data_IF_055048514621
#
_entry.id   IF_055048514621
#
_cell.length_a   1.000
_cell.length_b   1.000
_cell.length_c   1.000
_cell.angle_alpha   90.00
_cell.angle_beta   90.00
_cell.angle_gamma   90.00
#
_symmetry.space_group_name_H-M   'P 1'
#
loop_
_entity.id
_entity.type
_entity.pdbx_description
1 polymer ?
#
# COMPACT_ATOMS: atom_id res chain seq x y z
N UNK A 1 -5.32 -3.23 20.07
CA UNK A 1 -5.06 -4.64 20.23
C UNK A 1 -5.52 -5.63 19.76
N UNK A 2 -7.64 -5.50 20.24
CA UNK A 2 -8.45 -6.67 20.18
C UNK A 2 -8.90 -7.23 18.53
N UNK A 3 -8.58 -6.42 17.78
CA UNK A 3 -8.86 -6.83 16.16
C UNK A 3 -8.17 -7.59 15.42
N UNK A 4 -6.61 -7.60 15.68
CA UNK A 4 -5.48 -8.70 15.46
C UNK A 4 -5.88 -10.09 16.12
N UNK A 5 -6.29 -10.24 16.68
CA UNK A 5 -6.72 -11.44 17.59
C UNK A 5 -7.25 -12.26 16.82
N UNK A 6 -8.73 -11.77 15.63
CA UNK A 6 -9.51 -12.28 14.68
C UNK A 6 -8.79 -12.17 13.53
N UNK A 7 -7.63 -12.23 13.21
CA UNK A 7 -6.72 -11.82 11.94
C UNK A 7 -7.47 -10.72 11.09
N UNK A 8 -8.02 -9.37 11.11
CA UNK A 8 -8.33 -8.51 11.10
C UNK A 8 -7.33 -7.34 11.10
N UNK A 9 -7.04 -6.30 10.23
CA UNK A 9 -6.24 -5.14 10.74
C UNK A 9 -7.25 -4.10 11.05
N UNK A 10 -6.57 -2.71 11.65
CA UNK A 10 -7.32 -1.67 12.18
C UNK A 10 -8.26 -1.07 10.62
N UNK A 11 -9.39 -0.76 10.53
CA UNK A 11 -10.33 0.34 9.97
C UNK A 11 -10.47 1.10 10.45
N UNK A 12 -10.06 2.08 9.67
CA UNK A 12 -10.98 3.51 9.90
C UNK A 12 -12.52 3.81 9.30
N UNK A 13 -13.06 4.80 9.94
CA UNK A 13 -14.37 5.13 9.09
C UNK A 13 -14.13 6.06 8.34
N UNK A 14 -15.14 5.96 7.06
CA UNK A 14 -14.84 6.96 5.89
C UNK A 14 -15.20 8.18 6.40
N UNK A 15 -14.26 9.16 5.85
CA UNK A 15 -14.45 10.39 6.10
C UNK A 15 -15.61 11.17 5.68
N UNK A 16 -16.47 11.65 6.34
CA UNK A 16 -17.96 12.23 5.54
C UNK A 16 -17.36 12.85 4.19
N UNK A 17 -18.16 12.96 2.74
CA UNK A 17 -17.59 13.99 1.75
C UNK A 17 -18.38 15.44 2.06
N UNK A 18 -18.71 15.71 3.29
CA UNK A 18 -18.88 17.37 3.61
C UNK A 18 -18.21 17.88 4.55
N UNK A 19 -17.71 16.79 5.61
CA UNK A 19 -17.01 17.63 6.39
C UNK A 19 -15.27 17.55 6.35
N UNK A 20 -14.65 18.33 6.70
CA UNK A 20 -13.16 18.85 6.26
C UNK A 20 -12.45 17.76 7.68
N UNK A 21 -10.82 16.74 7.31
CA UNK A 21 -10.63 16.23 8.53
C UNK A 21 -9.05 16.48 8.25
N UNK A 22 -8.55 16.05 8.90
CA UNK A 22 -6.94 16.33 9.71
C UNK A 22 -6.43 14.83 9.30
N UNK A 23 -5.41 14.52 8.57
CA UNK A 23 -5.23 13.01 8.23
C UNK A 23 -3.66 13.17 8.60
N UNK A 24 -3.36 11.83 9.21
CA UNK A 24 -1.69 11.75 9.43
C UNK A 24 -1.76 10.87 8.54
N UNK A 25 -0.68 10.30 7.46
CA UNK A 25 -0.34 8.78 6.57
C UNK A 25 1.12 8.71 7.46
N UNK A 26 1.25 7.41 7.04
CA UNK A 26 2.54 7.15 8.00
C UNK A 26 2.99 5.86 6.93
N UNK A 27 4.26 5.77 6.42
CA UNK A 27 4.84 5.06 5.53
C UNK A 27 6.63 4.39 6.02
N UNK A 28 6.60 3.17 6.87
CA UNK A 28 7.91 2.67 7.22
C UNK A 28 7.93 1.79 6.11
N UNK A 29 8.69 2.33 5.21
CA UNK A 29 9.65 1.59 4.48
C UNK A 29 11.01 1.20 4.89
N UNK A 30 11.56 0.74 4.30
CA UNK A 30 12.93 -0.16 4.43
C UNK A 30 14.20 1.15 3.74
N UNK A 31 13.78 1.78 3.64
CA UNK A 31 14.81 2.91 3.61
C UNK A 31 14.68 4.21 3.62
N UNK A 32 13.34 4.48 4.16
CA UNK A 32 12.94 5.62 5.26
C UNK A 32 11.70 5.59 5.28
N UNK A 33 11.24 6.17 6.44
CA UNK A 33 10.04 6.75 7.13
C UNK A 33 9.87 7.80 6.83
N UNK A 34 8.67 7.99 6.36
CA UNK A 34 7.94 8.94 6.07
C UNK A 34 6.31 9.48 6.88
N UNK A 35 6.13 10.46 7.45
CA UNK A 35 5.11 11.23 8.22
C UNK A 35 4.13 12.16 7.09
N UNK A 36 3.16 12.05 7.18
CA UNK A 36 2.41 13.27 6.23
C UNK A 36 1.65 13.32 7.00
N UNK A 37 1.29 14.75 7.33
CA UNK A 37 -0.37 15.29 7.97
C UNK A 37 -0.54 16.17 6.52
N UNK A 38 -2.05 16.00 6.38
CA UNK A 38 -2.98 16.78 5.66
C UNK A 38 -3.87 16.97 6.02
N UNK A 39 -4.66 18.47 5.13
CA UNK A 39 -5.81 18.66 5.67
C UNK A 39 -6.98 18.55 4.64
N UNK A 40 -7.86 17.48 4.52
CA UNK A 40 -8.89 17.31 3.79
C UNK A 40 -10.09 18.38 3.45
N UNK A 41 -10.27 19.08 2.33
CA UNK A 41 -11.36 19.98 2.31
C UNK A 41 -12.31 19.33 1.17
N UNK A 42 -13.49 18.95 1.64
CA UNK A 42 -14.44 19.04 0.61
C UNK A 42 -14.08 19.79 -0.64
N UNK A 43 -14.43 19.25 -2.18
CA UNK A 43 -14.74 20.29 -2.85
C UNK A 43 -15.60 19.33 -4.20
N UNK A 44 -15.38 20.13 -5.39
CA UNK A 44 -16.20 19.62 -6.18
C UNK A 44 -15.36 18.94 -7.04
N UNK A 45 -15.97 18.17 -7.55
CA UNK A 45 -15.38 17.07 -8.69
C UNK A 45 -14.48 17.56 -9.60
N UNK A 46 -12.77 16.91 -9.95
CA UNK A 46 -11.65 17.38 -10.66
C UNK A 46 -12.00 16.73 -11.93
N UNK A 47 -11.99 17.29 -13.07
CA UNK A 47 -12.00 16.95 -14.27
C UNK A 47 -11.20 15.44 -14.47
N UNK A 48 -10.17 15.02 -14.17
CA UNK A 48 -8.96 13.93 -13.93
C UNK A 48 -9.27 13.39 -12.58
N UNK A 49 -9.61 13.71 -11.44
CA UNK A 49 -9.73 12.95 -10.23
C UNK A 49 -11.23 13.17 -9.67
N UNK A 50 -12.06 12.59 -10.17
CA UNK A 50 -13.72 12.67 -10.14
C UNK A 50 -13.95 11.69 -9.16
N UNK A 51 -13.35 10.85 -8.51
CA UNK A 51 -13.60 9.73 -7.53
C UNK A 51 -13.22 10.77 -6.11
N UNK A 52 -12.61 12.03 -6.33
CA UNK A 52 -11.79 12.33 -4.76
C UNK A 52 -13.02 13.43 -4.48
N UNK A 53 -13.39 13.01 -3.39
CA UNK A 53 -14.28 13.72 -2.52
C UNK A 53 -14.02 15.17 -2.18
N UNK A 54 -12.26 15.32 -1.96
CA UNK A 54 -11.80 16.19 -1.11
C UNK A 54 -10.58 16.79 -1.96
N UNK A 55 -10.05 18.03 -1.84
CA UNK A 55 -8.81 18.18 -1.90
C UNK A 55 -7.98 17.78 -0.94
N UNK A 56 -6.66 17.38 -1.26
CA UNK A 56 -5.31 17.59 -0.17
C UNK A 56 -4.89 18.52 -0.39
N UNK A 57 -4.97 19.21 0.93
CA UNK A 57 -3.64 20.22 1.58
C UNK A 57 -2.53 19.39 2.28
N UNK A 58 -1.58 19.41 1.86
CA UNK A 58 -0.20 19.00 3.03
C UNK A 58 -0.02 19.99 3.66
N UNK A 59 0.19 19.82 4.94
CA UNK A 59 0.20 20.86 6.34
C UNK A 59 1.65 20.50 7.22
N UNK A 60 1.83 19.23 7.05
CA UNK A 60 2.94 18.71 7.54
C UNK A 60 3.65 17.78 6.95
N UNK A 61 5.17 17.77 6.85
CA UNK A 61 5.98 16.61 6.08
C UNK A 61 7.20 16.25 7.12
N UNK A 62 7.35 15.13 7.54
CA UNK A 62 8.37 14.71 8.13
C UNK A 62 9.01 13.73 7.11
N UNK A 63 10.22 13.01 6.97
CA UNK A 63 10.93 12.10 7.02
C UNK A 63 12.33 11.22 7.43
N UNK A 64 12.98 10.70 7.46
CA UNK A 64 13.84 10.01 8.21
C UNK A 64 14.94 8.92 7.54
N UNK A 65 15.74 8.16 8.00
CA UNK A 65 16.45 6.62 7.10
C UNK A 65 15.41 6.30 8.29
N UNK A 66 15.13 5.33 7.72
CA UNK A 66 14.51 3.68 7.88
C UNK A 66 15.97 2.99 8.87
N UNK A 67 15.57 2.68 10.19
CA UNK A 67 16.48 1.90 10.86
C UNK A 67 15.40 0.63 11.33
N UNK A 68 16.00 -0.53 11.75
CA UNK A 68 15.58 -1.39 12.24
C UNK A 68 14.28 -1.88 11.12
N UNK A 69 14.78 -1.83 10.22
CA UNK A 69 13.28 -2.47 9.46
C UNK A 69 14.36 -3.14 7.86
N UNK A 70 13.82 -3.90 7.39
CA UNK A 70 14.35 -5.25 6.42
C UNK A 70 12.93 -5.64 5.64
N UNK A 71 13.10 -6.02 4.54
CA UNK A 71 12.10 -6.02 3.83
C UNK A 71 10.92 -5.76 3.90
N UNK A 72 10.48 -4.78 4.58
CA UNK A 72 9.61 -4.02 4.79
C UNK A 72 8.94 -4.97 6.31
N UNK A 73 9.72 -5.71 6.43
CA UNK A 73 9.05 -6.22 8.49
C UNK A 73 9.88 -5.25 9.31
N UNK A 74 9.65 -5.34 10.50
CA UNK A 74 10.34 -4.88 11.49
C UNK A 74 11.68 -5.85 12.17
N UNK A 75 12.48 -5.90 11.91
CA UNK A 75 13.97 -6.62 12.50
C UNK A 75 14.56 -6.07 13.68
N UNK A 76 14.27 -4.75 14.17
CA UNK A 76 14.42 -4.37 14.81
C UNK A 76 13.42 -3.02 15.78
N UNK A 77 12.88 -3.44 16.72
CA UNK A 77 11.59 -2.72 17.70
C UNK A 77 12.56 -1.23 18.07
N UNK A 78 13.26 -0.81 18.88
CA UNK A 78 13.30 0.02 19.01
C UNK A 78 14.41 1.35 18.52
N UNK A 79 14.97 0.52 17.36
CA UNK A 79 15.37 1.47 15.72
C UNK A 79 14.70 2.00 15.58
N UNK A 80 13.36 0.81 15.04
CA UNK A 80 11.78 1.43 14.28
C UNK A 80 11.10 2.55 14.96
N UNK A 81 11.04 2.52 16.21
CA UNK A 81 10.46 3.21 17.20
C UNK A 81 11.23 4.49 17.16
N UNK A 82 12.58 4.56 16.80
CA UNK A 82 12.82 6.06 16.91
C UNK A 82 13.20 6.21 15.66
N UNK A 83 13.47 5.78 14.20
CA UNK A 83 13.05 6.68 13.36
C UNK A 83 11.75 6.84 13.05
N UNK A 84 10.64 6.31 13.45
CA UNK A 84 9.46 6.66 13.67
C UNK A 84 8.78 8.06 14.28
N UNK A 85 9.41 7.93 15.58
CA UNK A 85 9.31 9.61 16.37
C UNK A 85 9.71 10.59 15.60
N UNK A 86 11.00 10.23 15.20
CA UNK A 86 12.03 11.47 14.52
C UNK A 86 11.09 12.23 13.41
N UNK A 87 10.36 10.90 12.24
CA UNK A 87 9.83 11.60 11.33
C UNK A 87 8.13 12.24 11.63
N UNK A 88 7.18 11.43 12.39
CA UNK A 88 6.46 12.27 13.05
C UNK A 88 6.77 13.23 13.85
N UNK A 89 7.68 13.58 14.55
CA UNK A 89 7.74 15.01 15.29
C UNK A 89 8.13 16.40 14.35
N UNK A 90 8.98 15.70 12.85
CA UNK A 90 9.51 16.69 12.02
C UNK A 90 8.12 17.52 11.60
N UNK A 91 6.87 16.27 11.02
CA UNK A 91 5.63 16.60 10.34
C UNK A 91 4.66 17.28 11.41
N UNK A 92 4.71 17.36 12.37
CA UNK A 92 4.06 17.69 13.63
C UNK A 92 4.86 18.92 13.73
N UNK A 93 6.12 19.56 14.10
CA UNK A 93 6.30 20.92 14.15
C UNK A 93 6.46 21.45 12.75
N UNK A 94 6.31 21.05 12.10
CA UNK A 94 5.92 21.73 10.07
C UNK A 94 4.27 22.31 10.59
N UNK A 95 3.69 21.41 10.64
CA UNK A 95 2.19 21.10 10.98
C UNK A 95 2.05 22.07 11.64
N UNK A 96 2.32 22.42 13.26
CA UNK A 96 1.77 23.20 14.06
C UNK A 96 0.60 22.53 14.76
N UNK A 97 0.57 21.15 14.96
CA UNK A 97 -0.16 20.32 15.36
C UNK A 97 0.18 18.78 15.88
N UNK A 98 -0.16 18.36 16.86
CA UNK A 98 0.16 16.77 17.48
C UNK A 98 -1.09 16.11 16.73
N UNK A 99 -0.41 14.82 16.53
CA UNK A 99 -1.47 13.73 15.76
C UNK A 99 -1.38 12.55 17.34
N UNK A 100 -2.78 12.41 17.02
CA UNK A 100 -3.16 10.83 18.11
C UNK A 100 -3.13 9.68 17.32
N UNK A 101 -3.44 9.32 16.06
CA UNK A 101 -3.63 8.75 15.12
C UNK A 101 -2.89 8.56 13.77
N UNK A 102 -3.01 7.67 13.36
CA UNK A 102 -2.23 7.62 11.83
C UNK A 102 -2.66 6.38 11.28
N UNK A 103 -2.95 6.60 9.78
CA UNK A 103 -3.38 5.98 8.31
C UNK A 103 -1.75 5.12 7.96
N UNK A 104 -1.57 3.59 8.11
CA UNK A 104 -0.74 2.99 8.41
C UNK A 104 -0.12 2.06 7.44
N UNK A 105 0.56 2.57 6.03
CA UNK A 105 1.05 1.49 4.91
C UNK A 105 2.02 0.07 5.62
N UNK A 106 1.50 -1.00 4.70
CA UNK A 106 2.23 -2.24 4.84
C UNK A 106 2.87 -2.85 3.35
N UNK A 107 3.68 -3.08 3.63
CA UNK A 107 4.39 -3.58 2.03
C UNK A 107 5.23 -5.20 1.67
N UNK A 108 4.65 -5.33 3.34
CA UNK A 108 6.28 -6.62 3.91
C UNK A 108 4.70 -8.20 4.42
N UNK A 109 4.98 -9.00 4.16
CA UNK A 109 4.07 -9.96 5.05
C UNK A 109 3.40 -11.18 4.08
N UNK A 110 4.08 -11.17 3.36
CA UNK A 110 3.86 -11.79 1.73
C UNK A 110 2.34 -11.47 1.31
N UNK A 111 2.06 -10.04 0.79
CA UNK A 111 0.65 -9.61 0.70
C UNK A 111 0.41 -10.49 -0.58
N UNK A 112 -1.11 -11.26 -0.60
CA UNK A 112 -1.37 -12.13 -1.21
C UNK A 112 -3.22 -12.02 -1.83
N UNK A 113 -3.81 -12.20 -2.73
CA UNK A 113 -5.16 -11.98 -3.42
C UNK A 113 -5.64 -13.28 -2.90
N UNK A 114 -6.85 -13.71 -2.44
CA UNK A 114 -8.29 -14.37 -2.66
C UNK A 114 -9.29 -13.64 -3.44
N UNK A 115 -9.90 -14.26 -4.10
CA UNK A 115 -11.36 -14.05 -4.98
C UNK A 115 -12.55 -15.01 -3.67
N UNK A 116 -13.39 -14.77 -3.48
CA UNK A 116 -14.44 -14.98 -2.88
C UNK A 116 -15.77 -14.91 -3.10
N UNK A 117 -16.28 -15.65 -3.16
CA UNK A 117 -18.01 -15.56 -4.59
C UNK A 117 -19.02 -15.58 -3.57
N UNK A 118 -19.86 -14.52 -3.01
CA UNK A 118 -21.34 -15.29 -2.08
C UNK A 118 -22.30 -14.76 -2.73
N UNK A 119 -23.70 -15.59 -3.25
CA UNK A 119 -24.42 -15.54 -3.37
C UNK A 119 -26.01 -15.53 -2.50
N UNK A 120 -26.96 -14.58 -2.71
CA UNK A 120 -28.43 -15.00 -1.91
C UNK A 120 -29.65 -15.08 -2.35
N UNK A 121 -30.36 -15.70 -2.08
CA UNK A 121 -31.63 -15.82 -2.84
C UNK A 121 -32.23 -14.52 -2.34
N UNK A 122 -33.15 -13.84 -3.35
CA UNK A 122 -33.92 -12.51 -3.45
C UNK A 122 -35.33 -12.55 -3.23
N UNK A 123 -36.03 -12.50 -2.05
CA UNK A 123 -37.06 -12.31 -1.25
C UNK A 123 -37.71 -11.13 -2.16
N UNK A 124 -38.28 -11.32 -2.89
CA UNK A 124 -39.19 -10.55 -3.96
C UNK A 124 -38.77 -10.24 -5.49
N UNK A 125 -39.23 -9.24 -6.24
CA UNK A 125 -38.71 -9.27 -7.62
C UNK A 125 -37.53 -8.84 -7.74
N UNK A 126 -37.26 -7.50 -7.33
CA UNK A 126 -36.44 -6.60 -7.62
C UNK A 126 -34.83 -6.61 -6.01
N UNK A 127 -33.72 -6.25 -6.75
CA UNK A 127 -32.61 -6.01 -5.34
C UNK A 127 -32.93 -4.80 -4.71
N UNK A 128 -32.79 -5.26 -3.78
CA UNK A 128 -32.85 -4.11 -2.30
C UNK A 128 -31.56 -3.56 -1.92
N UNK A 129 -31.59 -2.10 -1.23
CA UNK A 129 -30.29 -2.00 -0.61
C UNK A 129 -30.03 -2.82 0.67
N UNK A 130 -31.17 -3.46 1.13
CA UNK A 130 -31.08 -4.72 1.99
C UNK A 130 -30.66 -6.16 2.08
N UNK A 131 -30.60 -6.23 0.12
CA UNK A 131 -30.38 -7.44 -0.13
C UNK A 131 -28.85 -7.27 -0.71
N UNK A 132 -28.45 -6.07 -1.00
CA UNK A 132 -27.22 -5.78 -1.27
C UNK A 132 -26.00 -6.02 0.32
N UNK A 133 -26.69 -5.51 1.20
CA UNK A 133 -25.88 -5.35 2.70
C UNK A 133 -25.86 -6.66 2.85
N UNK A 134 -26.77 -7.96 2.75
CA UNK A 134 -26.89 -9.22 2.93
C UNK A 134 -26.00 -10.03 2.26
N UNK A 135 -25.53 -9.49 1.29
CA UNK A 135 -24.79 -10.27 0.16
C UNK A 135 -23.43 -9.77 0.70
N UNK A 136 -23.04 -8.84 0.53
CA UNK A 136 -21.84 -8.06 0.88
C UNK A 136 -21.40 -8.65 2.69
N UNK A 137 -22.46 -8.90 3.79
CA UNK A 137 -22.52 -9.42 4.65
C UNK A 137 -21.94 -10.86 4.64
N UNK A 138 -22.76 -11.75 3.81
CA UNK A 138 -22.09 -13.22 3.55
C UNK A 138 -21.16 -13.29 2.62
N UNK A 139 -20.61 -12.22 1.50
CA UNK A 139 -18.87 -12.67 1.00
C UNK A 139 -17.93 -12.58 1.79
N UNK A 140 -17.96 -11.07 3.07
CA UNK A 140 -17.17 -10.76 4.03
C UNK A 140 -16.83 -11.79 5.24
N UNK A 141 -17.62 -13.52 5.01
CA UNK A 141 -17.32 -14.31 5.70
C UNK A 141 -16.84 -15.32 5.41
N UNK A 142 -15.59 -15.02 4.88
CA UNK A 142 -14.57 -16.07 4.36
C UNK A 142 -13.41 -16.54 5.57
N UNK A 143 -13.03 -17.64 5.53
CA UNK A 143 -12.46 -18.13 6.34
C UNK A 143 -11.22 -17.84 6.02
N UNK A 144 -9.82 -17.77 6.42
CA UNK A 144 -8.66 -17.10 5.88
C UNK A 144 -7.54 -18.66 6.93
N UNK A 145 -6.67 -18.76 6.00
CA UNK A 145 -5.39 -19.79 6.41
C UNK A 145 -4.96 -18.86 7.66
N UNK A 146 -4.42 -20.36 8.79
CA UNK A 146 -3.75 -19.72 9.72
C UNK A 146 -2.66 -18.72 9.53
N UNK A 147 -2.08 -17.81 10.58
CA UNK A 147 -1.05 -16.56 10.60
C UNK A 147 -1.62 -15.75 9.49
N UNK A 148 -2.95 -15.69 8.74
CA UNK A 148 -2.88 -14.33 8.05
C UNK A 148 -3.85 -13.75 8.88
N UNK A 149 -3.88 -12.13 7.99
CA UNK A 149 -4.73 -11.29 8.52
C UNK A 149 -5.32 -10.37 7.16
N UNK A 150 -6.69 -9.87 7.58
CA UNK A 150 -7.03 -9.08 6.11
C UNK A 150 -6.45 -7.78 6.30
N UNK A 151 -5.89 -7.22 5.34
CA UNK A 151 -5.81 -5.59 5.14
C UNK A 151 -6.80 -5.49 4.51
N UNK A 152 -7.96 -6.11 3.28
CA UNK A 152 -8.75 -5.57 2.59
C UNK A 152 -9.53 -6.21 2.02
N UNK A 153 -10.98 -5.86 2.43
CA UNK A 153 -12.43 -6.82 1.66
C UNK A 153 -13.14 -5.98 0.52
N UNK A 154 -13.13 -6.12 -0.79
CA UNK A 154 -13.60 -4.97 -1.53
C UNK A 154 -14.64 -5.97 -2.37
N UNK A 155 -15.94 -5.43 -2.95
CA UNK A 155 -16.37 -5.85 -4.04
C UNK A 155 -15.90 -5.25 -4.75
N UNK A 156 -15.60 -7.05 -5.85
CA UNK A 156 -15.44 -6.45 -7.48
C UNK A 156 -16.28 -6.49 -8.47
N UNK A 157 -17.38 -7.35 -7.82
CA UNK A 157 -18.65 -7.12 -9.18
C UNK A 157 -19.77 -7.97 -8.45
N UNK A 158 -20.40 -7.50 -9.25
CA UNK A 158 -21.95 -8.37 -8.76
C UNK A 158 -22.47 -8.84 -9.70
N UNK A 159 -23.57 -10.47 -9.39
CA UNK A 159 -24.48 -10.80 -10.41
C UNK A 159 -25.79 -11.42 -10.33
N UNK A 160 -26.56 -10.99 -11.34
CA UNK A 160 -27.63 -11.47 -11.26
C UNK A 160 -28.05 -12.82 -12.13
N UNK A 161 -28.75 -13.36 -11.22
CA UNK A 161 -29.04 -15.03 -11.58
C UNK A 161 -28.16 -15.74 -12.61
N UNK A 162 -26.53 -15.72 -11.91
CA UNK A 162 -25.50 -16.09 -12.58
C UNK A 162 -25.04 -15.35 -13.49
N UNK A 163 -25.13 -14.09 -13.68
CA UNK A 163 -24.65 -13.19 -14.93
C UNK A 163 -24.05 -12.28 -14.42
N UNK A 164 -22.40 -12.18 -14.75
CA UNK A 164 -21.60 -11.05 -13.49
C UNK A 164 -21.53 -10.05 -14.47
N UNK A 165 -20.73 -8.89 -13.82
CA UNK A 165 -20.19 -7.59 -14.63
C UNK A 165 -21.16 -6.78 -14.38
N UNK A 166 -22.08 -6.94 -13.48
CA UNK A 166 -23.30 -5.84 -12.66
C UNK A 166 -22.36 -4.45 -12.19
N UNK A 167 -22.65 -3.49 -12.56
CA UNK A 167 -21.86 -2.45 -11.31
C UNK A 167 -22.76 -1.80 -10.51
N UNK A 168 -24.15 -1.76 -10.43
CA UNK A 168 -25.00 -1.46 -9.98
C UNK A 168 -26.28 -2.48 -9.91
N UNK A 169 -26.76 -3.04 -8.69
CA UNK A 169 -28.03 -3.96 -9.08
C UNK A 169 -28.94 -3.30 -8.46
N UNK A 170 -29.58 -1.99 -8.11
CA UNK A 170 -30.58 -1.40 -7.50
C UNK A 170 -31.13 -2.05 -8.48
N UNK A 171 -32.39 -2.09 -7.96
CA UNK A 171 -34.38 -2.42 -8.88
C UNK A 171 -34.08 -2.89 -9.99
N UNK A 172 -32.62 -3.91 -9.97
CA UNK A 172 -32.91 -4.85 -10.89
C UNK A 172 -33.73 -6.17 -10.22
N UNK A 173 -34.22 -6.78 -11.28
CA UNK A 173 -35.29 -8.52 -11.06
C UNK A 173 -34.18 -9.10 -11.01
N UNK A 174 -34.32 -9.58 -10.08
CA UNK A 174 -33.19 -11.57 -9.65
C UNK A 174 -34.09 -12.45 -8.88
N UNK A 175 -33.96 -13.35 -9.07
CA UNK A 175 -34.14 -14.42 -8.13
C UNK A 175 -33.46 -14.56 -7.22
N UNK A 176 -31.42 -14.79 -8.03
CA UNK A 176 -30.81 -14.91 -7.00
C UNK A 176 -29.59 -13.74 -7.53
N UNK A 177 -28.84 -13.34 -6.07
CA UNK A 177 -27.80 -12.03 -6.37
C UNK A 177 -26.70 -12.82 -6.03
N UNK A 178 -25.69 -12.23 -6.30
CA UNK A 178 -24.09 -12.65 -5.73
C UNK A 178 -23.45 -11.03 -6.02
N UNK A 179 -22.61 -11.43 -5.24
CA UNK A 179 -21.05 -10.63 -5.08
C UNK A 179 -19.58 -11.41 -5.36
N UNK A 180 -19.27 -10.81 -6.14
CA UNK A 180 -17.26 -10.96 -6.03
C UNK A 180 -16.85 -10.09 -5.33
N UNK A 181 -16.04 -10.70 -4.04
CA UNK A 181 -14.98 -10.18 -2.55
C UNK A 181 -13.63 -10.58 -3.55
N UNK A 182 -12.89 -9.26 -3.54
CA UNK A 182 -10.92 -9.19 -3.31
C UNK A 182 -11.04 -9.20 -2.16
N UNK A 183 -10.20 -9.87 -1.66
CA UNK A 183 -9.50 -10.35 -0.09
C UNK A 183 -8.09 -10.20 -0.44
N UNK A 184 -7.67 -8.65 0.28
CA UNK A 184 -6.21 -8.64 0.51
C UNK A 184 -5.91 -8.94 1.43
N UNK A 185 -4.39 -9.79 1.80
CA UNK A 185 -4.36 -10.80 3.03
C UNK A 185 -2.90 -10.26 3.16
N UNK A 186 -2.69 -10.36 4.70
CA UNK A 186 -0.72 -10.52 4.95
C UNK A 186 -0.78 -11.57 5.98
N UNK A 187 0.52 -11.84 6.61
CA UNK A 187 1.14 -12.64 7.90
C UNK A 187 0.92 -11.66 8.52
N UNK A 188 0.20 -12.30 9.28
CA UNK A 188 -0.14 -11.35 11.13
C UNK A 188 1.17 -11.28 11.77
N UNK A 189 2.34 -11.50 11.77
CA UNK A 189 3.45 -11.44 12.82
C UNK A 189 3.88 -10.02 11.90
N UNK A 190 3.99 -9.80 10.82
CA UNK A 190 4.35 -8.93 10.03
C UNK A 190 3.50 -7.76 10.25
N UNK A 191 2.13 -7.51 10.55
CA UNK A 191 1.42 -6.38 11.12
C UNK A 191 1.28 -6.12 12.41
N UNK A 192 1.41 -7.29 13.43
CA UNK A 192 1.29 -6.68 14.78
C UNK A 192 2.67 -6.48 14.63
N UNK A 193 3.94 -6.16 14.18
CA UNK A 193 5.11 -5.86 15.02
C UNK A 193 5.40 -4.51 14.60
N UNK A 194 4.54 -4.25 13.29
CA UNK A 194 4.50 -2.86 12.61
C UNK A 194 3.97 -1.83 13.76
N UNK A 195 2.76 -2.23 13.70
CA UNK A 195 1.62 -2.25 14.79
C UNK A 195 2.08 -1.55 16.17
N UNK A 196 2.54 -2.73 17.15
CA UNK A 196 3.40 -2.47 18.05
C UNK A 196 4.51 -1.38 17.94
N UNK A 197 5.68 -1.52 16.74
CA UNK A 197 6.27 -0.33 16.29
C UNK A 197 5.65 1.39 16.63
N UNK A 198 4.07 1.25 16.06
CA UNK A 198 4.00 2.58 16.21
C UNK A 198 3.29 3.04 17.40
N UNK A 199 2.24 1.56 18.24
CA UNK A 199 2.10 2.04 19.61
C UNK A 199 2.68 3.04 20.63
N UNK A 200 4.01 2.14 20.64
CA UNK A 200 4.97 2.38 21.04
C UNK A 200 5.58 3.86 20.97
N UNK A 201 5.17 4.26 19.75
CA UNK A 201 5.31 5.95 19.70
C UNK A 201 3.84 6.77 20.34
N UNK A 202 3.22 6.36 21.20
CA UNK A 202 2.19 6.76 21.38
C UNK A 202 1.05 7.31 20.37
N UNK A 203 0.92 6.39 19.15
CA UNK A 203 -0.06 6.41 17.86
C UNK A 203 -1.14 5.48 18.10
N UNK A 204 -2.07 6.02 17.93
CA UNK A 204 -3.18 4.80 17.20
C UNK A 204 -3.09 4.35 15.74
N UNK A 205 -3.26 3.04 15.45
CA UNK A 205 -3.43 2.91 14.23
C UNK A 205 -4.39 2.67 13.64
N UNK A 206 -5.17 4.12 13.28
CA UNK A 206 -6.27 4.11 12.58
C UNK A 206 -7.12 2.90 11.70
N UNK A 207 -6.40 2.97 10.62
CA UNK A 207 -6.19 1.73 9.94
C UNK A 207 -4.39 1.61 9.08
N UNK A 208 -4.97 0.36 8.47
CA UNK A 208 -3.39 -0.74 8.09
C UNK A 208 -3.86 -0.79 6.60
N UNK A 209 -2.85 -0.35 5.58
CA UNK A 209 -3.15 -0.44 4.09
C UNK A 209 -2.05 -0.90 3.30
N UNK A 210 -2.30 -1.32 2.26
CA UNK A 210 -1.49 -2.70 1.77
C UNK A 210 -0.78 -1.22 0.48
N UNK A 211 0.75 -1.36 0.77
CA UNK A 211 1.07 0.08 -0.20
C UNK A 211 1.17 -0.06 -1.34
N UNK A 212 0.48 -1.12 -2.40
CA UNK A 212 0.70 -1.40 -3.86
C UNK A 212 -1.13 -0.32 -3.72
N UNK A 213 -1.90 -1.10 -2.77
CA UNK A 213 -3.30 -0.43 -3.13
C UNK A 213 -3.38 1.61 -3.26
N UNK A 214 -2.78 1.75 -1.98
CA UNK A 214 -2.57 3.20 -1.85
C UNK A 214 -1.20 3.84 -2.65
N UNK A 215 -0.41 3.14 -3.21
CA UNK A 215 0.25 3.78 -4.41
C UNK A 215 -0.81 3.68 -5.42
N UNK A 216 -1.47 3.18 -5.85
CA UNK A 216 -2.30 3.48 -7.12
C UNK A 216 -3.54 4.29 -6.90
N UNK A 217 -3.98 4.77 -5.79
CA UNK A 217 -4.67 5.51 -5.32
C UNK A 217 -3.99 6.67 -5.35
N UNK A 218 -2.87 6.99 -5.27
CA UNK A 218 -1.96 8.21 -5.62
C UNK A 218 -1.32 8.24 -7.19
N UNK A 219 -1.08 7.47 -7.75
CA UNK A 219 -0.90 7.72 -8.84
C UNK A 219 -1.50 7.69 -10.42
N UNK A 220 -3.01 6.96 -10.57
CA UNK A 220 -3.91 6.76 -11.32
C UNK A 220 -4.64 7.86 -11.60
N UNK A 221 -4.79 7.96 -12.70
CA UNK A 221 -6.24 8.98 -13.22
C UNK A 221 -7.05 7.87 -12.80
N UNK A 222 -8.55 8.40 -13.17
CA UNK A 222 -9.89 8.01 -12.85
C UNK A 222 -9.96 6.92 -14.42
N UNK A 223 -9.64 7.54 -14.81
CA UNK A 223 -9.91 6.79 -16.59
C UNK A 223 -8.55 5.74 -16.67
N UNK A 224 -7.82 5.66 -15.84
CA UNK A 224 -6.83 4.54 -16.27
C UNK A 224 -6.96 3.28 -15.25
N UNK A 225 -7.42 3.64 -14.11
CA UNK A 225 -8.39 2.59 -13.12
C UNK A 225 -9.33 2.24 -13.57
N UNK A 226 -10.65 2.59 -14.54
CA UNK A 226 -11.69 2.17 -15.02
C UNK A 226 -11.09 1.18 -16.37
N UNK A 227 -9.90 1.45 -16.85
CA UNK A 227 -10.04 0.78 -17.74
C UNK A 227 -9.27 -0.34 -17.94
N UNK A 228 -8.40 -0.33 -17.07
CA UNK A 228 -7.71 -1.41 -16.35
C UNK A 228 -5.98 -1.27 -16.16
N UNK A 229 -5.61 -0.85 -15.27
CA UNK A 229 -4.31 -0.95 -15.37
C UNK A 229 -3.15 -1.51 -13.33
N UNK A 230 -2.18 -2.03 -13.33
CA UNK A 230 -1.52 -2.26 -12.90
C UNK A 230 -0.35 -1.18 -12.24
N UNK A 231 -0.12 -1.29 -10.94
CA UNK A 231 0.73 -0.14 -10.50
C UNK A 231 2.10 -1.30 -9.61
N UNK A 232 3.02 -1.01 -10.28
CA UNK A 232 3.91 -1.29 -9.36
C UNK A 232 4.97 -1.04 -8.53
N UNK A 233 5.00 -0.17 -7.14
CA UNK A 233 6.06 0.06 -6.34
C UNK A 233 7.06 -0.22 -6.09
N UNK A 234 8.07 -0.36 -6.65
CA UNK A 234 9.26 -0.94 -6.72
C UNK A 234 10.00 0.07 -5.79
N UNK A 235 9.71 -0.46 -4.23
CA UNK A 235 10.48 0.08 -2.44
C UNK A 235 12.06 -0.56 -2.68
N UNK A 236 12.23 -0.10 -1.67
CA UNK A 236 13.94 -0.28 -1.35
C UNK A 236 14.14 -1.93 -0.85
N UNK A 237 13.00 -2.43 0.17
CA UNK A 237 13.51 -3.62 0.51
C UNK A 237 12.13 -5.18 -0.12
N UNK A 238 11.04 -4.03 -0.44
CA UNK A 238 10.62 -5.11 -1.68
C UNK A 238 9.67 -4.33 -3.19
N UNK A 239 8.87 -5.36 -4.03
CA UNK A 239 8.19 -4.72 -4.78
C UNK A 239 6.98 -5.19 -4.73
N UNK A 240 6.06 -4.38 -4.84
CA UNK A 240 4.61 -4.96 -4.76
C UNK A 240 4.25 -4.16 -5.51
N UNK A 241 2.74 -5.10 -5.72
CA UNK A 241 2.05 -4.69 -6.94
C UNK A 241 0.41 -4.75 -6.63
N UNK A 242 -0.51 -4.05 -7.71
CA UNK A 242 -1.92 -3.66 -7.44
C UNK A 242 -2.12 -3.57 -8.82
N UNK A 243 -3.53 -4.17 -9.24
CA UNK A 243 -4.33 -4.29 -10.30
C UNK A 243 -5.38 -3.55 -10.14
N UNK A 244 -5.84 -2.62 -10.51
CA UNK A 244 -6.93 -2.05 -10.93
C UNK A 244 -8.22 -2.55 -12.37
N UNK A 245 -9.26 -2.51 -12.20
CA UNK A 245 -10.34 -2.70 -13.42
C UNK A 245 -11.67 -2.08 -12.88
N UNK A 246 -12.55 -1.25 -13.19
CA UNK A 246 -13.35 -0.37 -13.06
C UNK A 246 -13.27 0.34 -11.83
N UNK A 247 -12.25 0.73 -11.54
CA UNK A 247 -11.71 1.83 -10.81
C UNK A 247 -11.83 1.24 -9.34
N UNK A 248 -11.50 -0.41 -9.12
CA UNK A 248 -11.59 -1.24 -8.26
C UNK A 248 -10.32 -1.61 -8.01
N UNK A 249 -10.37 -2.18 -6.92
CA UNK A 249 -8.82 -3.12 -7.11
C UNK A 249 -8.69 -4.85 -6.90
N UNK A 250 -8.65 -5.38 -8.04
CA UNK A 250 -9.05 -6.70 -8.07
C UNK A 250 -7.78 -7.49 -8.14
N UNK A 251 -6.82 -6.95 -7.78
CA UNK A 251 -5.46 -7.80 -7.50
C UNK A 251 -4.45 -7.21 -6.52
N UNK A 252 -3.68 -7.69 -5.53
CA UNK A 252 -2.26 -7.42 -5.41
C UNK A 252 -1.54 -8.45 -4.85
N UNK A 253 -0.13 -8.17 -5.04
CA UNK A 253 0.83 -9.56 -4.76
C UNK A 253 2.19 -8.21 -4.14
N UNK A 254 2.86 -9.15 -3.64
CA UNK A 254 4.69 -8.49 -3.00
C UNK A 254 5.50 -9.67 -3.28
N UNK A 255 7.26 -8.93 -3.24
CA UNK A 255 7.67 -10.11 -3.32
C UNK A 255 9.29 -9.17 -2.60
N UNK A 256 10.25 -9.86 -1.79
CA UNK A 256 10.88 -9.63 -1.14
C UNK A 256 12.14 -9.03 -2.11
N UNK A 257 12.37 -8.29 -3.09
CA UNK A 257 13.39 -7.50 -3.58
C UNK A 257 12.82 -6.46 -3.86
N UNK A 258 14.05 -5.53 -4.25
CA UNK A 258 13.80 -4.06 -4.33
C UNK A 258 15.32 -3.31 -4.76
N UNK A 259 15.27 -1.80 -4.67
CA UNK A 259 16.28 -1.26 -4.87
C UNK A 259 17.48 -1.18 -4.09
N UNK A 260 17.29 -1.75 -2.73
CA UNK A 260 18.28 -2.36 -2.14
C UNK A 260 18.96 -3.23 -2.56
N UNK A 261 18.73 -3.91 -2.93
CA UNK A 261 19.25 -5.51 -3.18
C UNK A 261 19.91 -4.87 -3.99
N UNK A 262 19.91 -4.14 -5.65
CA UNK A 262 20.59 -3.42 -6.49
C UNK A 262 22.18 -2.97 -5.85
N UNK A 263 21.60 -1.67 -4.58
CA UNK A 263 22.62 -1.18 -3.86
C UNK A 263 23.71 -2.39 -3.38
N UNK A 264 23.21 -3.34 -2.55
CA UNK A 264 24.24 -4.55 -2.46
C UNK A 264 24.97 -5.22 -3.68
N UNK A 265 24.32 -5.40 -4.80
CA UNK A 265 24.85 -5.66 -6.00
C UNK A 265 26.12 -4.55 -6.18
N UNK A 266 25.72 -3.39 -6.40
CA UNK A 266 26.79 -2.50 -6.73
C UNK A 266 28.28 -2.39 -5.60
N UNK A 267 28.05 -2.53 -4.46
CA UNK A 267 28.72 -2.66 -2.91
C UNK A 267 30.01 -3.80 -3.16
N UNK A 268 28.80 -5.01 -3.38
CA UNK A 268 29.61 -5.89 -3.72
C UNK A 268 30.73 -6.03 -5.07
N UNK A 269 30.14 -5.75 -6.15
CA UNK A 269 30.60 -5.62 -7.97
C UNK A 269 32.02 -4.55 -7.96
N UNK A 270 31.71 -3.35 -7.17
CA UNK A 270 32.86 -2.00 -6.90
C UNK A 270 33.89 -2.76 -5.80
N UNK A 271 33.48 -3.30 -4.90
CA UNK A 271 33.96 -3.54 -3.57
C UNK A 271 33.65 -2.14 -2.93
N UNK A 272 32.78 -1.56 -2.56
CA UNK A 272 32.76 -0.29 -2.04
C UNK A 272 31.40 -0.55 -0.81
N UNK A 273 31.86 0.64 0.28
CA UNK A 273 30.82 0.72 1.48
C UNK A 273 29.39 0.48 0.67
N UNK A 274 28.50 -0.45 1.60
CA UNK A 274 26.77 0.14 1.26
C UNK A 274 26.77 1.65 1.00
N UNK A 275 26.65 2.58 2.20
CA UNK A 275 26.68 3.95 1.93
C UNK A 275 26.94 4.80 0.64
N UNK A 276 28.05 4.40 -0.03
CA UNK A 276 28.50 4.94 -1.00
C UNK A 276 28.03 4.20 -2.61
N UNK A 277 27.32 2.83 -2.10
CA UNK A 277 26.96 2.56 -3.14
C UNK A 277 25.48 2.83 -3.94
N UNK A 278 25.26 3.06 -2.68
CA UNK A 278 24.05 3.70 -2.50
C UNK A 278 23.64 5.09 -3.17
N UNK A 279 24.70 6.06 -2.96
CA UNK A 279 24.99 7.04 -3.61
C UNK A 279 25.56 6.97 -4.89
N UNK A 280 25.80 6.20 -5.21
CA UNK A 280 26.77 5.71 -6.50
C UNK A 280 25.61 5.47 -7.44
N UNK A 281 24.43 4.48 -6.66
CA UNK A 281 23.43 4.00 -7.95
C UNK A 281 22.54 5.22 -7.85
N UNK A 282 22.61 5.81 -6.68
CA UNK A 282 21.29 7.37 -6.83
C UNK A 282 21.83 8.63 -8.16
N UNK A 283 23.50 8.93 -7.94
CA UNK A 283 24.11 9.71 -8.94
C UNK A 283 23.71 8.83 -10.72
N UNK A 284 24.40 7.98 -10.63
CA UNK A 284 24.92 7.91 -12.01
C UNK A 284 23.79 6.31 -12.64
N UNK A 285 23.22 5.97 -11.65
CA UNK A 285 22.32 4.44 -11.72
C UNK A 285 21.47 4.58 -13.13
N UNK A 286 22.08 3.58 -13.80
CA UNK A 286 21.13 3.58 -14.92
C UNK A 286 20.93 1.92 -15.34
N UNK A 287 19.89 1.23 -16.21
CA UNK A 287 19.98 0.43 -16.76
C UNK A 287 19.81 0.06 -18.21
N UNK A 288 20.46 1.37 -19.10
CA UNK A 288 20.73 1.30 -20.58
C UNK A 288 22.34 2.01 -20.72
N UNK A 289 22.93 1.15 -21.74
CA UNK A 289 24.04 1.97 -21.92
C UNK A 289 23.96 2.74 -22.66
N UNK A 290 24.62 4.12 -22.77
CA UNK A 290 25.05 4.89 -24.18
C UNK A 290 26.30 5.00 -25.13
N UNK A 291 26.36 5.46 -25.58
CA UNK A 291 27.51 5.30 -26.50
C UNK A 291 28.99 6.18 -25.82
N UNK A 292 28.67 6.60 -24.67
CA UNK A 292 29.78 7.35 -24.20
C UNK A 292 29.98 6.57 -22.33
N UNK A 293 28.98 5.63 -22.14
CA UNK A 293 29.39 5.32 -20.87
C UNK A 293 31.31 4.42 -20.40
N UNK A 294 31.55 4.18 -21.27
CA UNK A 294 32.73 3.34 -21.65
C UNK A 294 33.87 4.60 -20.93
N UNK A 295 33.58 6.05 -21.04
CA UNK A 295 34.54 6.67 -21.27
C UNK A 295 33.85 7.53 -19.95
N UNK A 296 33.04 7.70 -19.37
CA UNK A 296 32.51 8.06 -18.47
C UNK A 296 32.76 7.73 -17.13
N UNK A 297 34.11 7.85 -16.70
CA UNK A 297 34.59 7.62 -15.36
C UNK A 297 33.69 7.73 -13.69
N UNK A 298 33.78 7.13 -13.27
CA UNK A 298 33.05 7.43 -11.55
C UNK A 298 34.07 7.00 -10.58
N UNK A 299 33.89 8.04 -9.74
CA UNK A 299 35.05 7.75 -8.66
C UNK A 299 34.35 6.71 -7.63
N UNK A 300 35.19 5.43 -7.31
CA UNK A 300 34.71 4.81 -6.05
C UNK A 300 35.33 5.19 -5.07
N UNK A 301 35.29 5.65 -3.57
CA UNK A 301 35.89 5.78 -2.66
C UNK A 301 36.08 4.17 -2.28
N UNK A 302 37.67 4.26 -1.50
CA UNK A 302 38.04 3.01 -0.93
C UNK A 302 37.30 2.10 0.44
N UNK A 303 37.07 1.29 0.20
CA UNK A 303 36.27 0.35 1.54
C UNK A 303 36.77 0.74 2.79
N UNK A 304 37.78 1.10 3.23
CA UNK A 304 38.89 1.38 4.28
C UNK A 304 39.36 2.72 4.33
N UNK A 305 39.52 3.48 5.50
CA UNK A 305 39.98 4.65 5.63
C UNK A 305 41.23 4.67 5.73
N UNK A 306 42.30 3.44 5.24
CA UNK A 306 43.54 3.79 5.24
C UNK A 306 44.44 4.76 4.31
N UNK A 307 45.33 6.01 4.77
CA UNK A 307 45.34 6.49 3.88
C UNK A 307 46.12 6.13 2.45
N UNK A 308 46.94 4.44 2.55
CA UNK A 308 47.06 3.44 1.04
C UNK A 308 46.28 3.19 0.49
N UNK A 309 44.68 3.43 0.36
CA UNK A 309 43.64 2.85 -0.22
C UNK A 309 43.13 3.65 -1.56
N UNK A 310 44.02 3.78 -2.43
CA UNK A 310 43.26 4.80 -3.29
C UNK A 310 41.69 4.32 -3.46
N UNK A 311 41.25 5.69 -4.48
CA UNK A 311 40.03 5.51 -5.01
C UNK A 311 40.02 4.80 -6.46
N UNK A 312 39.08 4.46 -6.86
CA UNK A 312 38.84 3.19 -7.48
C UNK A 312 38.21 4.09 -8.74
N UNK A 313 38.93 4.45 -10.19
CA UNK A 313 37.77 5.01 -11.09
C UNK A 313 37.43 3.36 -11.81
N UNK A 314 36.05 3.40 -11.64
CA UNK A 314 35.15 2.80 -13.08
C UNK A 314 34.53 3.36 -14.21
N UNK A 315 34.31 2.69 -15.12
CA UNK A 315 33.50 3.31 -16.04
C UNK A 315 31.75 3.16 -15.79
N UNK A 316 31.00 4.43 -16.12
CA UNK A 316 29.30 3.70 -16.28
C UNK A 316 28.90 2.77 -16.27
N UNK A 317 29.66 2.20 -17.51
CA UNK A 317 29.44 1.03 -18.48
C UNK A 317 29.36 -0.35 -17.35
N UNK A 318 30.70 -0.43 -16.84
CA UNK A 318 30.41 -1.30 -15.41
C UNK A 318 29.69 -1.49 -14.58
N UNK A 319 29.08 0.08 -13.98
CA UNK A 319 27.83 0.10 -13.49
C UNK A 319 27.07 -0.36 -13.91
N UNK A 320 26.48 0.09 -15.28
CA UNK A 320 25.42 -0.66 -15.97
C UNK A 320 25.39 -2.22 -15.95
N UNK A 321 26.02 -2.32 -16.34
CA UNK A 321 26.44 -4.06 -16.02
C UNK A 321 26.27 -4.79 -14.73
N UNK A 322 26.57 -4.29 -13.76
CA UNK A 322 26.22 -4.62 -12.52
C UNK A 322 24.80 -4.31 -11.72
N UNK A 323 24.19 -3.61 -12.28
CA UNK A 323 22.66 -2.82 -11.86
C UNK A 323 21.71 -3.78 -12.50
N UNK A 324 21.75 -3.81 -14.10
CA UNK A 324 20.85 -4.53 -14.89
C UNK A 324 20.62 -5.38 -14.70
N UNK A 325 21.13 -6.77 -14.57
CA UNK A 325 20.73 -7.90 -14.32
C UNK A 325 19.92 -8.49 -13.42
N UNK A 326 20.01 -7.10 -11.65
CA UNK A 326 19.61 -7.16 -10.88
C UNK A 326 17.91 -6.70 -11.16
N UNK A 327 17.97 -5.52 -12.19
CA UNK A 327 16.58 -4.88 -12.69
C UNK A 327 15.83 -5.77 -13.50
N UNK A 328 16.47 -6.78 -14.22
CA UNK A 328 15.48 -7.10 -15.47
C UNK A 328 15.22 -8.64 -14.17
N UNK A 329 15.69 -9.19 -13.38
CA UNK A 329 15.02 -9.97 -12.45
C UNK A 329 13.93 -9.29 -11.77
N UNK A 330 14.00 -8.28 -11.03
CA UNK A 330 13.13 -8.11 -10.82
C UNK A 330 11.57 -7.86 -11.83
N UNK A 331 11.78 -7.13 -12.44
CA UNK A 331 10.92 -7.05 -13.37
C UNK A 331 10.52 -8.28 -14.25
N UNK A 332 11.49 -9.64 -14.09
CA UNK A 332 10.82 -10.52 -14.67
C UNK A 332 9.56 -11.16 -13.59
N UNK A 333 9.64 -11.46 -12.58
CA UNK A 333 9.36 -11.89 -11.17
C UNK A 333 7.82 -10.97 -11.22
N UNK A 334 8.15 -9.82 -11.61
CA UNK A 334 6.69 -8.51 -11.86
C UNK A 334 5.94 -8.98 -13.00
N UNK A 335 6.64 -9.65 -14.51
CA UNK A 335 5.90 -10.25 -15.58
C UNK A 335 5.17 -10.79 -15.10
N UNK A 336 5.84 -12.25 -14.36
CA UNK A 336 5.37 -13.68 -14.01
C UNK A 336 4.13 -13.41 -13.16
N UNK A 337 4.48 -12.47 -11.83
CA UNK A 337 3.37 -12.39 -10.90
C UNK A 337 1.52 -11.54 -11.66
N UNK A 338 1.67 -10.81 -12.96
CA UNK A 338 1.33 -10.23 -13.47
C UNK A 338 0.43 -10.67 -14.50
N UNK A 339 1.07 -12.16 -15.53
CA UNK A 339 0.54 -13.20 -15.84
C UNK A 339 -0.66 -14.05 -14.90
N UNK A 340 0.00 -14.30 -13.58
CA UNK A 340 -1.53 -14.84 -12.34
C UNK A 340 -2.37 -14.23 -12.18
N UNK A 341 -1.92 -12.78 -12.32
CA UNK A 341 -3.17 -11.86 -12.03
C UNK A 341 -4.57 -12.24 -12.71
N UNK A 342 -5.82 -12.40 -12.54
CA UNK A 342 -7.04 -12.76 -12.64
C UNK A 342 -8.03 -11.53 -13.47
N UNK A 343 -7.32 -10.67 -13.89
CA UNK A 343 -7.38 -9.37 -14.99
C UNK A 343 -7.35 -9.88 -16.33
N UNK A 344 -8.55 -9.29 -17.20
CA UNK A 344 -8.41 -9.37 -18.50
C UNK A 344 -7.65 -8.90 -19.36
N UNK A 345 -7.09 -9.52 -20.62
CA UNK A 345 -5.27 -9.55 -20.94
C UNK A 345 -5.53 -7.78 -21.55
N UNK A 346 -6.67 -7.13 -21.83
CA UNK A 346 -6.79 -5.93 -22.05
C UNK A 346 -6.38 -5.00 -21.12
N UNK A 347 -6.49 -5.52 -19.32
CA UNK A 347 -6.56 -4.07 -18.52
C UNK A 347 -4.90 -4.55 -18.46
N UNK A 348 -4.39 -5.30 -19.01
CA UNK A 348 -3.15 -5.73 -18.06
C UNK A 348 -1.88 -4.98 -19.39
N UNK A 349 -2.46 -3.41 -20.24
CA UNK A 349 -1.67 -3.37 -20.86
C UNK A 349 -0.76 -2.23 -20.60
N UNK A 350 -1.52 -1.71 -19.54
CA UNK A 350 -0.79 -0.88 -18.95
C UNK A 350 0.22 -0.98 -17.64
N UNK A 351 0.92 -0.37 -17.59
CA UNK A 351 1.89 -0.76 -16.24
C UNK A 351 2.43 1.08 -15.26
N UNK A 352 2.03 1.27 -14.45
CA UNK A 352 2.35 2.21 -13.63
C UNK A 352 3.86 2.02 -12.87
N UNK A 353 5.05 2.28 -12.96
CA UNK A 353 6.15 2.12 -11.86
C UNK A 353 5.98 3.14 -11.06
N UNK A 354 6.16 3.11 -10.40
CA UNK A 354 6.33 3.82 -8.69
C UNK A 354 7.34 3.46 -8.07
N UNK A 355 7.53 4.01 -6.51
CA UNK A 355 8.34 3.88 -5.83
C UNK A 355 9.75 4.49 -5.87
N UNK A 356 10.79 4.82 -5.04
CA UNK A 356 12.18 5.09 -5.44
C UNK A 356 13.07 4.00 -6.25
N UNK A 357 13.03 2.76 -6.36
CA UNK A 357 13.36 2.06 -7.48
C UNK A 357 13.16 2.50 -8.79
N UNK A 358 12.25 3.14 -9.33
CA UNK A 358 11.11 3.54 -10.34
C UNK A 358 11.93 4.85 -10.64
N UNK A 359 13.67 5.53 -9.89
CA UNK A 359 13.70 6.07 -10.70
C UNK A 359 15.05 5.70 -11.34
N UNK A 360 15.47 4.68 -11.48
CA UNK A 360 16.76 4.34 -12.22
C UNK A 360 16.88 4.84 -13.89
N UNK A 361 17.65 5.90 -14.10
CA UNK A 361 17.12 5.86 -15.79
C UNK A 361 17.13 4.85 -16.76
N UNK A 362 16.56 5.25 -17.62
CA UNK A 362 16.30 3.97 -18.70
C UNK A 362 15.06 2.78 -18.38
N UNK A 363 14.95 2.73 -16.91
CA UNK A 363 13.72 1.66 -16.33
C UNK A 363 12.71 1.69 -17.05
N UNK A 364 11.93 2.77 -17.79
CA UNK A 364 10.97 2.95 -18.19
C UNK A 364 10.92 1.97 -19.21
N UNK A 365 11.68 2.02 -20.28
CA UNK A 365 12.01 1.28 -22.16
C UNK A 365 12.53 -0.11 -21.33
N UNK A 366 13.47 -0.41 -20.22
CA UNK A 366 13.62 -1.41 -20.07
C UNK A 366 12.46 -2.44 -19.35
N UNK A 367 11.09 -1.99 -18.78
CA UNK A 367 10.58 -1.90 -18.15
C UNK A 367 9.38 -2.66 -19.56
N UNK A 368 9.07 -1.31 -20.28
CA UNK A 368 8.67 -1.76 -21.42
C UNK A 368 8.75 -3.58 -22.60
N UNK A 369 9.96 -3.80 -22.92
CA UNK A 369 10.37 -4.77 -23.25
C UNK A 369 10.33 -5.77 -22.69
N UNK A 370 10.12 -6.07 -21.55
CA UNK A 370 10.40 -7.57 -20.16
C UNK A 370 8.65 -7.69 -20.18
N UNK A 371 8.51 -6.34 -20.32
CA UNK A 371 6.89 -6.68 -19.11
C UNK A 371 5.69 -7.08 -20.46
N UNK A 372 6.11 -6.55 -22.31
CA UNK A 372 5.84 -6.60 -23.62
C UNK A 372 4.47 -5.19 -23.23
N UNK A 373 4.69 -4.41 -22.40
CA UNK A 373 3.49 -3.63 -21.82
C UNK A 373 3.82 -1.77 -22.06
N UNK A 374 2.62 -1.00 -22.26
CA UNK A 374 3.07 0.15 -21.71
C UNK A 374 3.62 0.38 -20.47
N UNK A 375 4.54 1.41 -20.23
CA UNK A 375 4.86 1.91 -18.92
C UNK A 375 4.99 3.51 -19.09
N UNK A 376 4.51 3.62 -17.96
CA UNK A 376 4.94 5.15 -17.70
C UNK A 376 5.42 5.12 -16.27
N UNK A 377 6.33 6.34 -15.84
CA UNK A 377 5.93 6.86 -13.65
C UNK A 377 5.05 7.10 -13.20
N UNK A 378 4.70 6.12 -12.28
CA UNK A 378 3.73 7.08 -11.64
C UNK A 378 3.84 7.97 -10.34
N UNK A 379 3.64 9.64 -10.69
CA UNK A 379 3.84 10.22 -9.25
C UNK A 379 2.40 10.51 -8.46
N UNK A 380 2.50 11.18 -7.24
CA UNK A 380 1.02 11.76 -6.61
C UNK A 380 0.78 12.60 -7.44
N UNK A 381 -0.43 12.34 -7.61
CA UNK A 381 -1.79 13.23 -8.30
C UNK A 381 -2.31 14.33 -7.05
N UNK A 382 -2.88 15.55 -7.27
CA UNK A 382 -4.08 16.05 -6.66
C UNK A 382 -3.40 16.49 -5.09
N UNK A 383 -2.20 16.60 -4.65
CA UNK A 383 -1.96 17.16 -3.74
C UNK A 383 -0.99 18.55 -3.38
N UNK A 384 -1.96 19.30 -2.84
CA UNK A 384 -1.64 20.87 -2.67
C UNK A 384 -1.10 21.40 -1.52
N UNK A 385 0.21 22.17 -2.24
CA UNK A 385 0.88 22.68 -0.85
C UNK A 385 2.34 21.66 -0.44
N UNK A 386 2.97 20.92 -1.37
CA UNK A 386 3.30 19.35 -1.47
C UNK A 386 4.72 20.17 -2.43
N UNK A 387 6.06 20.53 -1.25
CA UNK A 387 7.52 20.81 -2.24
C UNK A 387 7.53 19.75 -3.64
N UNK A 388 8.70 20.15 -4.38
CA UNK A 388 8.83 19.59 -5.56
C UNK A 388 9.42 17.74 -5.31
N UNK A 389 10.13 17.73 -3.96
CA UNK A 389 10.69 16.46 -4.26
C UNK A 389 9.45 15.57 -3.60
N UNK A 390 8.18 15.75 -2.97
CA UNK A 390 7.31 14.88 -2.51
C UNK A 390 6.25 14.09 -3.78
N UNK A 391 6.40 15.07 -4.45
CA UNK A 391 6.13 14.65 -5.91
C UNK A 391 6.91 13.68 -6.70
N UNK A 392 7.50 13.49 -6.34
CA UNK A 392 8.27 12.34 -7.09
C UNK A 392 8.10 11.35 -6.69
N UNK A 393 7.94 9.85 -7.51
CA UNK A 393 7.57 8.48 -7.43
C UNK A 393 7.95 8.00 -6.06
N UNK A 394 8.56 8.40 -5.45
CA UNK A 394 9.64 7.79 -4.13
C UNK A 394 8.32 8.20 -2.70
N UNK A 395 7.94 8.78 -3.30
CA UNK A 395 6.70 9.28 -1.81
C UNK A 395 4.98 9.30 -2.43
N UNK A 396 4.58 7.85 -3.78
CA UNK A 396 3.67 7.39 -3.87
C UNK A 396 2.71 6.76 -2.59
N UNK A 397 3.60 6.04 -2.19
CA UNK A 397 2.55 5.30 -0.98
C UNK A 397 2.12 6.39 -0.15
N UNK A 398 3.25 7.39 0.53
CA UNK A 398 2.87 8.04 1.76
C UNK A 398 1.69 8.75 1.33
N UNK A 399 1.74 9.42 -0.28
CA UNK A 399 0.62 10.29 -0.80
C UNK A 399 -0.86 9.68 -0.97
N UNK A 400 -0.77 8.20 -1.55
CA UNK A 400 -1.92 7.65 -1.25
C UNK A 400 -2.72 7.40 -0.16
N UNK A 401 -1.73 6.85 1.27
CA UNK A 401 -2.26 7.25 2.33
C UNK A 401 -3.20 8.32 3.09
N UNK A 402 -2.95 9.56 2.35
CA UNK A 402 -3.46 10.85 2.35
C UNK A 402 -5.29 10.73 1.37
N UNK A 403 -5.00 9.52 0.55
CA UNK A 403 -6.19 10.12 -0.59
C UNK A 403 -7.30 8.62 0.27
N UNK A 404 -6.47 7.33 0.99
CA UNK A 404 -7.48 6.13 1.52
C UNK A 404 -8.95 6.69 1.95
N UNK A 405 -8.61 7.75 3.24
CA UNK A 405 -9.79 7.99 4.01
C UNK A 405 -11.12 7.92 2.91
N UNK A 406 -11.03 8.58 1.86
CA UNK A 406 -12.14 8.50 0.90
C UNK A 406 -12.26 7.90 0.21
N UNK A 407 -11.56 6.39 0.35
CA UNK A 407 -11.41 5.57 -0.70
C UNK A 407 -12.04 4.27 0.27
N UNK A 408 -12.02 4.53 1.89
CA UNK A 408 -12.32 3.54 2.63
C UNK A 408 -14.01 3.16 3.12
N UNK A 409 -14.61 3.66 2.02
CA UNK A 409 -16.10 3.69 2.38
C UNK A 409 -16.10 2.22 1.35
N UNK A 410 -15.41 1.86 0.00
CA UNK A 410 -15.44 0.89 -0.67
C UNK A 410 -15.38 -0.40 -0.24
N UNK A 411 -15.09 -0.72 0.97
CA UNK A 411 -14.37 -1.71 1.91
C UNK A 411 -15.35 -2.31 2.57
N UNK A 412 -15.64 -3.75 2.43
CA UNK A 412 -16.64 -4.23 3.45
C UNK A 412 -16.12 -5.52 4.06
N UNK A 413 -16.74 -5.27 5.83
CA UNK A 413 -16.10 -6.36 6.66
C UNK A 413 -17.35 -6.70 7.78
N UNK A 414 -17.21 -8.08 7.60
CA UNK A 414 -18.47 -8.37 8.79
C UNK A 414 -18.15 -7.58 9.99
N UNK A 415 -18.98 -6.75 10.78
CA UNK A 415 -18.72 -6.55 12.22
C UNK A 415 -19.27 -8.07 12.62
N UNK A 416 -18.20 -8.22 13.21
CA UNK A 416 -18.00 -9.55 14.01
C UNK A 416 -19.10 -8.83 15.22
N UNK A 417 -20.02 -9.89 15.10
CA UNK A 417 -20.86 -8.83 16.32
C UNK A 417 -19.87 -9.79 17.72
N UNK A 418 -19.71 -9.01 18.88
CA UNK A 418 -19.14 -9.42 20.13
C UNK A 418 -19.90 -10.47 20.24
N UNK A 419 -19.40 -12.04 20.02
CA UNK A 419 -19.91 -12.94 20.46
C UNK A 419 -19.77 -12.88 22.37
N UNK A 420 -20.86 -12.24 22.50
CA UNK A 420 -21.21 -12.35 24.04
C UNK A 420 -21.08 -13.35 24.67
N UNK A 421 -19.60 -13.79 24.97
CA UNK A 421 -19.88 -15.18 25.28
C UNK A 421 -20.65 -15.14 26.90
N UNK A 422 -21.55 -15.68 26.73
CA UNK A 422 -21.74 -16.17 27.88
C UNK A 422 -21.23 -16.96 28.13
N UNK A 423 -20.56 -16.28 29.16
CA UNK A 423 -19.89 -17.23 30.37
C UNK A 423 -21.11 -17.65 30.93
N UNK A 424 -21.77 -18.69 31.26
CA UNK A 424 -22.79 -19.02 31.99
C UNK A 424 -22.46 -18.97 33.31
N UNK A 425 -21.88 -17.68 34.20
CA UNK A 425 -21.79 -17.51 35.75
C UNK A 425 -22.90 -16.38 35.51
N UNK A 426 -24.32 -16.50 35.89
CA UNK A 426 -25.09 -16.12 36.75
C UNK A 426 -24.69 -16.20 37.85
N UNK A 427 -23.93 -14.87 37.88
CA UNK A 427 -23.02 -14.87 39.07
C UNK A 427 -24.15 -14.18 40.32
N UNK A 428 -24.28 -14.70 41.49
CA UNK A 428 -24.92 -13.76 42.38
C UNK A 428 -25.60 -12.47 42.45
N UNK A 429 -24.74 -11.84 41.75
CA UNK A 429 -24.87 -10.22 41.99
C UNK A 429 -25.62 -10.21 40.84
N UNK A 430 -25.49 -10.48 39.66
CA UNK A 430 -26.63 -10.09 38.79
C UNK A 430 -28.22 -10.25 39.41
N UNK A 431 -28.67 -11.25 40.22
CA UNK A 431 -29.68 -11.77 40.59
C UNK A 431 -30.43 -10.84 42.27
N UNK A 432 -29.31 -10.13 42.61
CA UNK A 432 -29.56 -9.19 43.67
C UNK A 432 -29.69 -8.30 43.40
N UNK A 433 -29.57 -7.62 41.94
CA UNK A 433 -29.41 -6.17 41.03
C UNK A 433 -30.79 -6.50 40.91
N UNK A 434 -31.76 -7.63 39.99
CA UNK A 434 -32.94 -7.70 39.74
C UNK A 434 -34.18 -7.34 40.95
N UNK A 435 -33.62 -8.42 42.10
CA UNK A 435 -34.61 -8.00 42.93
C UNK A 435 -34.58 -6.71 43.91
N UNK A 436 -33.18 -5.54 43.96
CA UNK A 436 -33.80 -4.61 44.51
C UNK A 436 -33.99 -4.08 43.34
N UNK A 437 -34.22 -4.06 42.08
CA UNK A 437 -35.32 -2.89 40.95
C UNK A 437 -36.66 -3.46 41.06
N UNK A 438 -37.38 -4.52 41.86
CA UNK A 438 -38.73 -4.90 41.96
C UNK A 438 -39.54 -4.93 43.10
N UNK A 439 -38.50 -4.17 43.99
CA UNK A 439 -38.99 -4.05 45.73
C UNK A 439 -39.06 -2.44 45.65
N UNK A 440 -38.46 -1.53 45.10
CA UNK A 440 -39.02 0.10 44.92
C UNK A 440 -39.56 0.39 44.06
#
# INVERSE_FOLDING_TARGET
MNALRYGLTPKMKPVSPRKSALVAALDVGSSKVVCMIARLRPHAPQQVLTRRSHGIELVGFGHTVARGMKAGCVANLGQAEGAIRHAVDAAERMAGVEIESVVLSLSAGRLCSELFAAEIDIVGSAVSEHDIARVLAAGSRHSLRDGRAILHSLPVGYSIDGVGGVRDPRGMLASRFGVDMHVATTDIAAARNLMLAVERCHLEVEAMVASPYVAGLAVLADDEADLGAAVVDMGAGTTTLAAFLGGRLVHTDGFALGGHHVTMDIARGLNARVADAERIKTLYGSVMCGGSDERDMITVPPLSDDERDQAQLVSRATLVSIIKPRVEEILEMVRDRLANCPLAPDARSHVILTGGGSQLTGLPDLAARILGRQVRIGRPLGIAGAPDVIKGSAFAVAAGLLVYPQAAHLEHFEARRKRQLMMGTGGYFARVGLWLRESF
#
